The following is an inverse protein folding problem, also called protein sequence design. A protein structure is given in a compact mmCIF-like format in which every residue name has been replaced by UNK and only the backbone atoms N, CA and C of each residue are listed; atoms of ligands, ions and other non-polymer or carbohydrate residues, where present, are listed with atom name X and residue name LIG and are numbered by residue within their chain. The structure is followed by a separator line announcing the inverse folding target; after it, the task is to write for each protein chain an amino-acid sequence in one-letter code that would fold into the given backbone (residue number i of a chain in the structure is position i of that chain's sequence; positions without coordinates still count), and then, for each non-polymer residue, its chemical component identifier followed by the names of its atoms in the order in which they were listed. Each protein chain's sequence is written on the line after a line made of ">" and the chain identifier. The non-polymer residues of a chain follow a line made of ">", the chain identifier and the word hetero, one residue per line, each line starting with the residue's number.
data_IF_417424684439
#
_entry.id   IF_417424684439
#
_cell.length_a   1.000
_cell.length_b   1.000
_cell.length_c   1.000
_cell.angle_alpha   90.00
_cell.angle_beta   90.00
_cell.angle_gamma   90.00
#
_symmetry.space_group_name_H-M   'P 1'
#
loop_
_entity.id
_entity.type
_entity.pdbx_description
1 polymer ?
#
# COMPACT_ATOMS: atom_id res chain seq x y z
N UNK A 1 -13.47 0.82 13.93
CA UNK A 1 -14.66 1.71 13.35
C UNK A 1 -14.25 2.84 12.35
N UNK A 2 -15.03 3.38 11.57
CA UNK A 2 -14.52 4.13 10.34
C UNK A 2 -13.87 5.95 11.24
N UNK A 3 -12.93 5.92 10.70
CA UNK A 3 -12.06 7.39 11.14
C UNK A 3 -12.37 8.49 10.28
N UNK A 4 -12.59 7.93 8.87
CA UNK A 4 -13.02 9.04 7.50
C UNK A 4 -12.80 8.35 6.23
N UNK A 5 -12.88 9.26 5.24
CA UNK A 5 -12.70 9.14 3.88
C UNK A 5 -11.66 9.75 3.21
N UNK A 6 -10.75 8.64 2.23
CA UNK A 6 -10.23 9.47 1.34
C UNK A 6 -10.32 9.13 -0.30
N UNK A 7 -10.64 10.17 -1.09
CA UNK A 7 -10.95 10.10 -2.35
C UNK A 7 -9.81 10.47 -3.68
N UNK A 8 -9.40 9.45 -4.36
CA UNK A 8 -8.63 10.08 -5.56
C UNK A 8 -8.89 10.39 -6.64
N UNK A 9 -9.23 12.02 -6.90
CA UNK A 9 -9.74 12.35 -7.91
C UNK A 9 -8.87 13.18 -8.90
N UNK A 10 -7.42 13.01 -8.69
CA UNK A 10 -6.41 13.45 -9.96
C UNK A 10 -5.25 12.31 -10.38
N UNK A 11 -5.25 12.29 -11.57
CA UNK A 11 -3.67 11.85 -12.06
C UNK A 11 -2.70 12.52 -12.01
N UNK A 12 -1.23 12.32 -11.74
CA UNK A 12 -0.39 12.75 -11.84
C UNK A 12 0.23 13.32 -13.31
N UNK A 13 0.61 15.06 -13.22
CA UNK A 13 0.64 15.72 -14.52
C UNK A 13 2.26 14.73 -15.24
N UNK A 14 2.90 14.90 -14.19
CA UNK A 14 4.39 13.87 -14.53
C UNK A 14 4.73 12.94 -13.29
N UNK A 15 5.00 11.68 -14.11
CA UNK A 15 5.22 11.07 -13.70
C UNK A 15 6.48 10.87 -12.77
N UNK A 16 7.67 11.20 -13.52
CA UNK A 16 8.94 11.33 -12.54
C UNK A 16 8.78 12.41 -11.37
N UNK A 17 8.10 13.65 -12.10
CA UNK A 17 7.97 14.66 -11.03
C UNK A 17 7.17 14.56 -9.58
N UNK A 18 6.72 13.02 -10.18
CA UNK A 18 5.47 13.05 -8.60
C UNK A 18 5.54 12.03 -8.08
N UNK A 19 5.53 11.04 -9.11
CA UNK A 19 5.22 9.98 -8.60
C UNK A 19 6.48 8.69 -8.14
N UNK A 20 7.81 8.90 -9.03
CA UNK A 20 9.05 8.33 -8.79
C UNK A 20 10.13 9.53 -7.70
N UNK A 21 9.60 10.60 -7.56
CA UNK A 21 10.26 11.53 -6.54
C UNK A 21 9.39 11.64 -5.16
N UNK A 22 8.80 11.39 -4.95
CA UNK A 22 7.54 11.26 -3.70
C UNK A 22 8.45 10.44 -2.64
N UNK A 23 8.48 10.62 -1.27
CA UNK A 23 9.73 10.05 -0.27
C UNK A 23 8.52 10.16 0.57
N UNK A 24 7.99 8.50 0.99
CA UNK A 24 7.32 8.14 1.64
C UNK A 24 8.06 7.56 3.29
N UNK A 25 7.88 8.01 4.49
CA UNK A 25 8.60 7.56 5.46
C UNK A 25 7.66 7.56 6.94
N UNK A 26 7.77 6.36 7.57
CA UNK A 26 7.20 6.16 8.71
C UNK A 26 7.69 7.09 10.17
N UNK A 27 8.88 7.50 9.89
CA UNK A 27 8.88 8.94 10.89
C UNK A 27 8.89 9.96 10.54
N UNK A 28 7.96 10.52 9.73
CA UNK A 28 6.93 11.61 9.46
C UNK A 28 5.72 11.44 10.24
N UNK A 29 6.14 11.71 11.69
CA UNK A 29 5.05 11.98 12.28
C UNK A 29 4.33 13.36 12.32
N UNK A 30 2.53 13.21 12.71
CA UNK A 30 2.18 14.95 13.55
C UNK A 30 1.63 14.32 15.21
N UNK A 31 1.67 15.64 15.23
CA UNK A 31 1.67 15.67 17.20
C UNK A 31 0.49 14.94 17.21
N UNK A 32 0.11 14.42 18.40
CA UNK A 32 -1.09 13.19 18.57
C UNK A 32 -0.93 11.64 18.01
N UNK A 33 -0.13 11.42 17.44
CA UNK A 33 0.70 9.89 17.11
C UNK A 33 2.00 9.78 17.33
N UNK A 34 2.46 8.95 18.09
CA UNK A 34 3.13 8.26 18.78
C UNK A 34 3.60 6.74 18.03
N UNK A 35 4.96 6.47 18.21
CA UNK A 35 5.54 5.23 17.86
C UNK A 35 5.44 4.22 18.97
N UNK A 36 5.10 2.52 18.69
CA UNK A 36 5.19 1.53 19.67
C UNK A 36 6.48 1.19 19.75
N UNK A 37 6.92 0.08 20.23
CA UNK A 37 7.99 -0.65 20.42
C UNK A 37 8.09 -1.61 19.80
N UNK A 38 7.13 -1.67 18.67
CA UNK A 38 7.30 -2.44 17.75
C UNK A 38 8.97 -2.90 16.89
N UNK A 39 9.67 -3.94 16.68
CA UNK A 39 10.98 -4.23 16.03
C UNK A 39 11.19 -3.79 15.17
N UNK A 40 9.95 -3.87 14.06
CA UNK A 40 9.98 -4.25 12.91
C UNK A 40 9.39 -2.85 12.20
N UNK A 41 8.91 -1.87 13.10
CA UNK A 41 8.21 -0.43 13.06
C UNK A 41 9.66 0.64 13.50
N UNK A 42 10.20 0.39 14.11
CA UNK A 42 11.50 0.93 14.76
C UNK A 42 12.83 1.07 13.68
N UNK A 43 12.92 -0.19 13.15
CA UNK A 43 13.96 -0.55 12.15
C UNK A 43 13.39 0.37 10.76
N UNK A 44 11.66 0.42 10.64
CA UNK A 44 11.93 0.95 9.58
C UNK A 44 12.06 2.47 9.58
N UNK A 45 11.86 2.75 10.35
CA UNK A 45 11.59 4.72 10.80
C UNK A 45 13.17 5.29 10.55
N UNK A 46 14.40 4.08 11.12
CA UNK A 46 15.63 4.86 10.57
C UNK A 46 15.41 4.45 8.81
N UNK A 47 15.59 3.35 8.28
CA UNK A 47 15.53 2.92 6.71
C UNK A 47 14.74 4.19 5.86
N UNK A 48 13.70 4.43 5.73
CA UNK A 48 13.29 5.74 5.32
C UNK A 48 13.73 6.26 5.00
N UNK A 49 14.18 6.80 6.13
CA UNK A 49 14.65 8.26 5.50
C UNK A 49 16.49 8.23 5.50
N UNK A 50 16.98 7.42 5.68
CA UNK A 50 18.42 6.51 4.55
C UNK A 50 18.19 6.75 3.00
N UNK A 51 17.21 5.58 3.32
CA UNK A 51 17.41 5.42 1.82
C UNK A 51 17.11 6.69 0.72
N UNK A 52 16.20 7.61 1.16
CA UNK A 52 15.87 8.98 0.52
C UNK A 52 17.22 9.74 0.42
N UNK A 53 18.30 9.85 1.17
CA UNK A 53 19.17 10.38 1.32
C UNK A 53 19.89 9.95 -0.03
N UNK A 54 20.27 8.69 -0.76
CA UNK A 54 20.91 7.93 -1.37
C UNK A 54 20.08 8.29 -2.66
N UNK A 55 19.02 8.19 -2.95
CA UNK A 55 17.91 7.88 -3.64
C UNK A 55 17.69 9.64 -4.37
N UNK A 56 16.78 10.21 -4.00
CA UNK A 56 16.85 11.58 -4.29
C UNK A 56 17.87 12.74 -3.70
N UNK A 57 18.81 12.89 -2.55
CA UNK A 57 19.58 13.63 -2.01
C UNK A 57 19.02 14.23 -0.65
N UNK A 58 19.98 14.87 -0.01
CA UNK A 58 19.56 15.22 1.35
C UNK A 58 18.34 16.27 1.90
N UNK A 59 18.08 17.37 0.73
CA UNK A 59 17.08 18.03 0.38
C UNK A 59 15.91 17.82 0.05
N UNK A 60 15.29 16.09 -0.14
CA UNK A 60 14.57 15.63 -0.55
C UNK A 60 12.84 16.58 0.00
N UNK A 61 13.24 16.71 1.38
CA UNK A 61 11.87 17.18 1.55
C UNK A 61 11.41 18.54 1.15
N UNK A 62 12.30 19.34 0.44
CA UNK A 62 12.08 20.78 -0.40
C UNK A 62 11.50 20.34 -1.89
N UNK A 63 11.21 18.75 -1.87
CA UNK A 63 10.76 18.74 -3.78
C UNK A 63 9.45 19.02 -3.45
N UNK A 64 8.56 19.86 -4.96
CA UNK A 64 7.19 20.18 -4.51
C UNK A 64 6.11 19.32 -4.38
N UNK A 65 6.85 17.87 -4.53
CA UNK A 65 5.65 17.04 -4.02
C UNK A 65 5.97 16.18 -2.90
N UNK A 66 6.78 16.45 -2.03
CA UNK A 66 7.05 16.23 -0.50
C UNK A 66 7.05 17.10 0.46
N UNK A 67 7.50 18.41 -0.45
CA UNK A 67 7.23 19.47 0.64
C UNK A 67 5.96 19.77 1.17
N UNK A 68 5.93 20.29 2.94
CA UNK A 68 4.89 20.77 3.74
C UNK A 68 4.13 21.85 3.30
N UNK A 69 2.52 20.86 2.78
CA UNK A 69 2.21 22.18 2.17
C UNK A 69 1.20 23.05 3.05
N UNK A 70 1.15 22.94 4.50
CA UNK A 70 0.06 23.78 5.10
C UNK A 70 0.55 23.86 6.41
N UNK A 71 1.94 24.12 6.24
CA UNK A 71 3.13 24.12 7.72
C UNK A 71 3.84 24.72 7.04
N UNK A 72 4.75 26.17 7.93
CA UNK A 72 5.73 26.49 7.57
C UNK A 72 6.89 25.82 8.36
N UNK A 73 7.82 25.69 7.58
CA UNK A 73 9.15 24.81 8.03
C UNK A 73 10.18 25.60 8.42
N UNK A 74 10.36 25.87 9.69
CA UNK A 74 12.01 26.42 10.26
C UNK A 74 12.32 25.79 11.15
N UNK A 75 13.50 26.02 10.28
CA UNK A 75 14.60 24.61 10.89
C UNK A 75 16.16 25.44 10.56
N UNK A 76 16.98 24.94 11.47
CA UNK A 76 18.39 26.03 11.63
C UNK A 76 19.06 24.81 10.39
N UNK A 77 18.60 23.74 9.73
CA UNK A 77 19.42 23.01 8.71
C UNK A 77 19.93 24.15 7.51
N UNK A 78 20.69 23.76 6.92
CA UNK A 78 21.80 24.09 5.90
C UNK A 78 22.43 23.11 5.24
N UNK A 79 22.37 24.14 3.84
CA UNK A 79 23.19 23.45 2.48
C UNK A 79 22.96 22.16 2.74
N UNK A 80 23.59 21.68 1.64
CA UNK A 80 23.07 19.96 1.13
C UNK A 80 23.32 19.86 -0.74
N UNK A 81 23.16 19.24 -1.25
CA UNK A 81 23.40 18.89 -2.68
C UNK A 81 21.90 19.53 -2.97
N UNK A 82 22.15 20.07 -4.24
CA UNK A 82 20.77 20.73 -4.68
C UNK A 82 20.18 21.12 -3.65
N UNK A 83 19.98 22.34 -2.85
CA UNK A 83 19.62 23.06 -1.63
C UNK A 83 18.89 23.93 -2.72
N UNK A 84 17.30 24.38 -2.66
CA UNK A 84 16.55 25.17 -3.43
C UNK A 84 16.25 26.38 -2.67
N UNK A 85 15.67 26.35 -1.44
CA UNK A 85 15.79 27.67 -0.46
C UNK A 85 16.06 27.15 0.89
N UNK A 86 15.96 28.49 1.41
CA UNK A 86 16.39 27.99 2.87
C UNK A 86 15.15 28.01 3.70
N UNK A 87 14.68 27.23 4.72
CA UNK A 87 14.16 27.16 5.66
C UNK A 87 13.55 28.75 6.55
N UNK A 88 12.81 28.96 7.26
CA UNK A 88 12.44 30.39 7.28
C UNK A 88 13.59 31.12 8.67
N UNK A 89 14.30 32.09 7.65
CA UNK A 89 14.88 32.71 8.65
C UNK A 89 14.34 33.82 9.99
N UNK A 90 15.09 33.42 10.92
CA UNK A 90 14.90 34.12 12.42
C UNK A 90 15.19 35.30 12.10
N UNK A 91 15.33 36.35 13.48
CA UNK A 91 15.44 37.27 13.55
C UNK A 91 17.02 37.70 13.17
N UNK A 92 17.83 37.17 12.62
CA UNK A 92 19.29 36.93 12.10
C UNK A 92 19.17 35.95 11.25
N UNK A 93 19.89 36.46 9.96
CA UNK A 93 19.68 35.38 8.59
C UNK A 93 21.38 34.65 8.92
N UNK A 94 22.17 35.56 9.96
CA UNK A 94 23.33 34.86 9.51
C UNK A 94 23.49 33.71 10.94
N UNK A 95 22.65 33.53 12.01
CA UNK A 95 22.67 32.63 12.92
C UNK A 95 21.99 31.10 12.30
N UNK A 96 22.78 30.03 12.45
CA UNK A 96 22.60 28.73 11.83
C UNK A 96 22.36 27.56 12.88
N UNK A 97 22.53 28.11 14.76
CA UNK A 97 22.47 27.25 15.25
C UNK A 97 21.29 27.64 16.60
N UNK A 98 20.92 26.92 17.74
CA UNK A 98 20.13 27.15 18.64
C UNK A 98 21.15 26.52 19.73
N UNK A 99 21.08 27.29 21.06
CA UNK A 99 20.78 28.70 21.70
C UNK A 99 21.87 29.65 21.18
N UNK A 100 21.73 30.82 20.43
CA UNK A 100 21.98 32.39 20.65
C UNK A 100 21.66 33.14 20.92
N UNK A 101 22.81 33.75 21.03
CA UNK A 101 22.49 35.21 21.89
C UNK A 101 22.41 36.65 20.73
N UNK A 102 22.78 36.00 19.51
CA UNK A 102 22.50 37.30 18.49
C UNK A 102 21.15 37.14 17.66
N UNK A 103 20.37 36.69 18.34
CA UNK A 103 18.89 36.11 17.70
C UNK A 103 18.94 35.06 17.03
N UNK A 104 17.68 34.11 16.07
CA UNK A 104 17.65 33.05 15.26
C UNK A 104 16.27 32.54 15.62
N UNK A 105 16.66 31.35 14.98
CA UNK A 105 15.01 30.74 15.57
C UNK A 105 15.07 30.06 17.12
N UNK A 106 13.98 29.55 17.43
CA UNK A 106 14.41 29.16 18.65
C UNK A 106 13.50 27.91 18.88
N UNK A 107 13.82 26.86 19.62
CA UNK A 107 12.81 25.55 19.57
C UNK A 107 11.41 26.07 20.35
N UNK A 108 10.45 25.23 19.10
CA UNK A 108 9.41 25.22 19.64
C UNK A 108 8.54 25.07 20.78
N UNK A 109 8.58 25.01 22.07
CA UNK A 109 7.32 24.22 22.84
C UNK A 109 6.78 23.22 22.32
N UNK A 110 7.29 22.05 22.58
CA UNK A 110 6.58 20.82 22.30
C UNK A 110 5.36 20.68 23.05
N UNK A 111 4.22 20.28 22.79
CA UNK A 111 2.82 20.09 23.53
C UNK A 111 2.59 19.04 24.25
N UNK A 112 3.37 18.19 24.32
CA UNK A 112 3.70 16.64 25.04
C UNK A 112 4.62 17.09 26.95
N UNK A 113 4.23 16.83 27.54
CA UNK A 113 4.90 16.98 28.61
C UNK A 113 6.02 15.43 28.79
N UNK A 114 7.41 16.01 28.85
CA UNK A 114 8.31 14.99 29.49
C UNK A 114 8.27 13.62 30.71
N UNK A 115 6.86 13.92 31.26
CA UNK A 115 6.14 12.76 32.16
C UNK A 115 5.48 11.55 31.66
N UNK A 116 4.97 12.07 29.81
CA UNK A 116 4.12 11.16 29.14
C UNK A 116 4.62 10.53 28.39
N UNK A 117 5.24 9.33 28.35
CA UNK A 117 5.47 7.79 27.85
C UNK A 117 5.79 6.99 28.52
N UNK A 118 5.99 5.80 27.72
CA UNK A 118 6.25 4.27 28.26
C UNK A 118 7.55 4.01 29.27
N UNK A 119 7.09 3.68 30.29
CA UNK A 119 8.08 2.93 30.90
C UNK A 119 8.64 1.72 30.79
N UNK A 120 9.87 1.64 30.09
CA UNK A 120 11.06 0.64 29.73
C UNK A 120 11.68 0.20 31.04
N UNK A 121 11.12 -1.19 31.39
CA UNK A 121 12.21 -1.95 32.22
C UNK A 121 12.83 -2.77 31.56
N UNK A 122 14.02 -3.54 31.46
CA UNK A 122 15.14 -4.64 31.24
C UNK A 122 16.20 -4.44 31.15
N UNK A 123 17.12 -5.62 30.66
CA UNK A 123 18.45 -5.79 30.03
C UNK A 123 18.18 -5.14 28.48
N UNK A 124 18.76 -4.46 27.59
CA UNK A 124 19.28 -4.37 26.52
C UNK A 124 20.32 -5.46 26.20
N UNK A 125 19.29 -6.33 25.31
CA UNK A 125 19.85 -7.25 24.86
C UNK A 125 19.33 -8.01 23.14
N UNK A 126 19.85 -8.07 22.39
CA UNK A 126 19.80 -8.77 20.88
C UNK A 126 18.90 -10.22 21.34
N UNK A 127 18.17 -10.16 21.29
CA UNK A 127 16.74 -11.63 21.33
C UNK A 127 15.79 -11.40 20.83
N UNK A 128 15.46 -12.94 20.39
CA UNK A 128 14.10 -12.89 19.20
C UNK A 128 12.99 -12.75 20.61
N UNK A 129 11.72 -12.66 20.33
CA UNK A 129 10.53 -12.23 21.08
C UNK A 129 10.12 -13.81 21.44
N UNK A 130 9.87 -14.48 22.67
CA UNK A 130 9.74 -15.66 23.08
C UNK A 130 8.33 -16.51 22.44
N UNK A 131 7.50 -15.37 22.21
CA UNK A 131 6.01 -15.59 21.76
C UNK A 131 5.90 -15.71 20.50
N UNK A 132 6.48 -16.80 19.88
CA UNK A 132 6.41 -17.27 18.13
C UNK A 132 5.22 -17.78 17.56
N UNK A 133 3.72 -17.47 17.26
CA UNK A 133 2.85 -17.94 16.83
C UNK A 133 2.45 -18.28 15.46
N UNK A 134 3.87 -18.66 14.57
CA UNK A 134 4.14 -18.26 13.40
C UNK A 134 2.95 -18.82 12.26
N UNK A 135 2.40 -19.96 12.60
CA UNK A 135 1.47 -20.99 11.90
C UNK A 135 -0.21 -20.68 12.47
N UNK A 136 -0.31 -19.98 13.11
CA UNK A 136 -1.93 -20.28 13.84
C UNK A 136 -2.39 -18.75 12.90
N UNK A 137 -2.22 -17.80 13.31
CA UNK A 137 -2.68 -16.38 12.32
C UNK A 137 -2.80 -17.26 11.01
N UNK A 138 -1.78 -17.64 10.29
CA UNK A 138 -1.85 -18.41 8.91
C UNK A 138 -3.14 -19.00 8.43
N UNK A 139 -3.17 -20.12 9.34
CA UNK A 139 -4.16 -21.78 9.45
C UNK A 139 -5.55 -20.66 9.56
N UNK A 140 -5.81 -19.80 10.70
CA UNK A 140 -6.80 -18.81 10.69
C UNK A 140 -7.24 -18.56 9.75
N UNK A 141 -6.07 -17.73 8.68
CA UNK A 141 -6.44 -16.87 7.60
C UNK A 141 -7.14 -17.91 6.79
N UNK A 142 -6.48 -18.96 6.52
CA UNK A 142 -7.06 -19.91 5.33
C UNK A 142 -8.28 -20.94 6.03
N UNK A 143 -8.75 -20.92 7.31
CA UNK A 143 -10.00 -21.41 7.81
C UNK A 143 -10.93 -20.20 7.40
N UNK A 144 -11.03 -18.99 7.47
CA UNK A 144 -12.09 -17.96 7.55
C UNK A 144 -12.33 -17.70 5.98
N UNK A 145 -11.08 -17.92 5.05
CA UNK A 145 -11.29 -17.76 3.35
C UNK A 145 -12.17 -18.35 2.93
N UNK A 146 -12.81 -18.10 1.48
CA UNK A 146 -14.37 -18.76 1.29
C UNK A 146 -13.57 -19.94 0.31
N UNK A 147 -14.09 -20.93 -0.17
CA UNK A 147 -14.11 -21.60 -1.07
C UNK A 147 -13.16 -21.20 -2.40
N UNK A 148 -13.75 -20.66 -2.77
CA UNK A 148 -13.11 -19.93 -4.23
C UNK A 148 -11.53 -19.03 -3.83
N UNK A 149 -11.16 -18.49 -2.63
CA UNK A 149 -10.35 -17.85 -2.50
C UNK A 149 -9.01 -18.90 -2.15
N UNK A 150 -9.50 -20.19 -1.52
CA UNK A 150 -8.42 -21.41 -1.50
C UNK A 150 -8.16 -21.87 -2.68
N UNK A 151 -9.52 -22.20 -3.59
CA UNK A 151 -8.90 -22.77 -4.75
C UNK A 151 -8.03 -21.64 -5.84
N UNK A 152 -8.18 -20.52 -5.83
CA UNK A 152 -7.36 -19.55 -6.38
C UNK A 152 -5.49 -19.66 -5.30
N UNK A 153 -5.56 -19.50 -4.41
CA UNK A 153 -4.93 -19.61 -3.30
C UNK A 153 -3.83 -20.68 -3.58
N UNK A 154 -4.43 -21.83 -3.68
CA UNK A 154 -3.95 -23.02 -3.92
C UNK A 154 -2.92 -22.92 -5.11
N UNK A 155 -3.38 -22.98 -6.48
CA UNK A 155 -2.25 -23.40 -7.82
C UNK A 155 -1.57 -22.35 -7.76
N UNK A 156 -2.05 -20.91 -7.10
CA UNK A 156 -0.79 -20.22 -6.96
C UNK A 156 0.26 -20.36 -6.10
N UNK A 157 0.59 -21.08 -5.07
CA UNK A 157 1.78 -21.54 -3.82
C UNK A 157 2.21 -22.22 -4.86
N UNK A 158 1.32 -23.68 -5.57
CA UNK A 158 1.57 -24.25 -6.38
C UNK A 158 2.47 -24.34 -7.56
N UNK A 159 2.71 -23.27 -8.15
CA UNK A 159 2.90 -22.60 -9.43
C UNK A 159 4.33 -22.21 -9.32
N UNK A 160 4.07 -21.26 -8.06
CA UNK A 160 5.44 -20.41 -7.58
C UNK A 160 6.70 -21.86 -7.01
N UNK A 161 6.18 -22.81 -6.53
CA UNK A 161 6.99 -23.65 -5.53
C UNK A 161 7.69 -24.54 -6.35
N UNK A 162 6.58 -24.93 -8.02
CA UNK A 162 7.33 -25.85 -9.01
C UNK A 162 8.68 -25.46 -9.27
N UNK A 163 8.73 -24.27 -9.24
CA UNK A 163 10.25 -24.01 -10.12
C UNK A 163 11.09 -23.69 -8.82
N UNK A 164 11.08 -24.37 -7.58
CA UNK A 164 12.27 -24.39 -6.68
C UNK A 164 12.85 -25.71 -6.64
N UNK A 165 14.27 -25.76 -5.93
CA UNK A 165 14.13 -27.00 -5.90
C UNK A 165 14.27 -28.21 -5.11
N UNK A 166 13.95 -29.72 -5.40
CA UNK A 166 12.88 -30.63 -4.37
C UNK A 166 12.99 -30.21 -2.81
N UNK A 167 14.28 -30.35 -2.37
CA UNK A 167 14.64 -30.19 -0.81
C UNK A 167 13.81 -28.73 -0.26
N UNK A 168 13.18 -27.89 -1.13
CA UNK A 168 12.90 -26.60 -1.03
C UNK A 168 11.19 -26.56 -0.93
N UNK A 169 10.93 -27.88 -1.99
CA UNK A 169 9.70 -27.44 -2.29
C UNK A 169 9.13 -28.86 -1.10
N UNK A 170 9.61 -29.44 -0.43
CA UNK A 170 9.85 -30.71 0.87
C UNK A 170 9.45 -29.89 1.96
N UNK A 171 10.63 -29.18 2.16
CA UNK A 171 10.56 -28.31 3.50
C UNK A 171 9.15 -27.27 3.54
N UNK A 172 8.63 -26.54 2.34
CA UNK A 172 8.03 -25.85 2.45
C UNK A 172 6.11 -26.55 2.53
N UNK A 173 5.98 -27.70 2.03
CA UNK A 173 4.91 -28.65 2.26
C UNK A 173 4.75 -29.16 3.74
N UNK A 174 6.19 -29.66 3.98
CA UNK A 174 6.60 -30.08 5.52
C UNK A 174 5.89 -29.01 6.30
N UNK A 175 6.18 -27.50 6.52
CA UNK A 175 5.40 -26.38 6.86
C UNK A 175 4.31 -26.03 6.93
N UNK A 176 3.80 -26.14 5.58
CA UNK A 176 2.83 -25.96 5.31
C UNK A 176 1.74 -27.41 5.76
N UNK A 177 2.22 -28.46 6.23
CA UNK A 177 1.39 -29.49 7.03
C UNK A 177 1.52 -29.01 8.28
N UNK A 178 2.28 -28.44 9.29
CA UNK A 178 1.84 -28.01 10.31
C UNK A 178 1.05 -26.86 10.93
N UNK A 179 -0.17 -26.28 9.96
CA UNK A 179 -0.68 -25.37 9.68
C UNK A 179 -2.08 -25.80 10.03
N UNK A 180 -2.06 -26.83 9.24
CA UNK A 180 -3.68 -27.40 9.01
C UNK A 180 -3.47 -28.62 10.75
N UNK A 181 -2.74 -29.02 11.42
CA UNK A 181 -2.64 -29.77 12.77
C UNK A 181 -2.29 -28.88 13.33
N UNK A 182 -1.47 -27.84 13.59
CA UNK A 182 -1.55 -26.77 14.83
C UNK A 182 -3.12 -26.41 14.90
N UNK A 183 -4.00 -25.66 13.56
CA UNK A 183 -5.26 -24.94 14.13
C UNK A 183 -6.19 -25.91 15.21
N UNK A 184 -5.95 -27.44 14.59
CA UNK A 184 -6.84 -28.49 14.66
C UNK A 184 -5.92 -28.52 16.67
N UNK A 185 -5.16 -28.57 16.81
CA UNK A 185 -4.37 -29.02 18.43
C UNK A 185 -4.29 -27.64 19.28
N UNK A 186 -4.40 -26.50 18.79
CA UNK A 186 -4.77 -25.15 19.50
C UNK A 186 -6.22 -25.47 19.88
N UNK A 187 -7.32 -25.61 19.32
CA UNK A 187 -8.51 -25.80 20.01
C UNK A 187 -8.33 -27.13 20.64
N UNK A 188 -8.17 -27.86 20.35
CA UNK A 188 -8.04 -29.19 21.85
C UNK A 188 -6.76 -29.21 22.52
N UNK A 189 -5.89 -28.25 22.95
CA UNK A 189 -5.03 -28.03 24.34
C UNK A 189 -5.27 -26.81 25.22
N UNK A 190 -6.67 -26.58 24.78
CA UNK A 190 -7.28 -25.36 25.60
C UNK A 190 -8.38 -26.31 26.66
N UNK A 191 -8.87 -27.45 26.89
CA UNK A 191 -9.36 -27.91 27.59
C UNK A 191 -8.91 -29.06 28.58
N UNK A 192 -7.55 -28.57 29.12
CA UNK A 192 -7.29 -29.75 30.14
C UNK A 192 -7.02 -28.55 31.49
N UNK A 193 -7.60 -27.41 31.55
CA UNK A 193 -7.24 -26.76 32.47
C UNK A 193 -8.28 -25.79 33.11
N UNK A 194 -9.77 -25.82 33.53
CA UNK A 194 -10.58 -24.28 33.46
C UNK A 194 -10.13 -23.80 34.90
N UNK A 195 -9.38 -22.36 35.10
CA UNK A 195 -9.84 -21.59 35.65
C UNK A 195 -10.88 -20.99 35.14
N UNK A 196 -11.82 -20.99 35.88
CA UNK A 196 -12.93 -19.69 35.94
C UNK A 196 -13.19 -18.55 35.06
N UNK A 197 -13.76 -17.84 34.10
CA UNK A 197 -13.92 -16.85 33.44
C UNK A 197 -13.02 -16.59 32.57
N UNK A 198 -12.46 -17.04 31.56
CA UNK A 198 -12.08 -15.92 30.59
C UNK A 198 -13.12 -15.75 29.46
N UNK A 199 -12.92 -15.17 28.91
CA UNK A 199 -13.61 -14.15 27.27
C UNK A 199 -13.28 -15.39 26.34
N UNK A 200 -14.72 -15.84 26.08
CA UNK A 200 -14.31 -16.76 24.50
C UNK A 200 -13.96 -15.80 23.82
N UNK A 201 -12.47 -16.23 23.01
CA UNK A 201 -12.07 -15.61 22.16
C UNK A 201 -12.46 -16.32 20.69
N UNK A 202 -13.80 -15.50 20.31
CA UNK A 202 -14.30 -15.78 18.56
C UNK A 202 -13.55 -15.41 17.73
N UNK A 203 -13.25 -16.37 16.61
CA UNK A 203 -12.42 -16.16 15.38
C UNK A 203 -12.24 -14.60 15.34
N UNK A 204 -11.54 -14.06 14.92
CA UNK A 204 -11.61 -12.42 14.50
C UNK A 204 -12.15 -12.92 13.21
N UNK A 205 -13.42 -11.85 12.48
CA UNK A 205 -14.08 -11.93 11.06
C UNK A 205 -13.86 -11.22 10.00
N UNK A 206 -12.59 -10.21 10.41
CA UNK A 206 -12.08 -9.46 9.39
C UNK A 206 -11.07 -10.13 8.58
N UNK A 207 -10.89 -11.12 8.61
CA UNK A 207 -9.54 -11.88 7.53
C UNK A 207 -10.31 -12.84 6.84
N UNK A 208 -11.05 -12.77 6.12
CA UNK A 208 -11.93 -13.02 4.40
C UNK A 208 -11.88 -11.63 3.60
N UNK A 209 -11.90 -11.88 2.48
CA UNK A 209 -12.62 -10.88 1.69
C UNK A 209 -13.97 -10.61 1.80
N UNK A 210 -14.40 -10.50 2.55
CA UNK A 210 -15.50 -10.09 2.28
C UNK A 210 -16.11 -9.76 1.28
N UNK A 211 -16.90 -10.64 0.49
CA UNK A 211 -17.19 -9.76 -1.37
C UNK A 211 -17.68 -8.64 -0.73
N UNK A 212 -17.40 -6.99 -0.61
CA UNK A 212 -17.35 -6.11 -1.10
C UNK A 212 -18.73 -6.32 -1.68
N UNK A 213 -19.68 -5.80 -1.60
CA UNK A 213 -21.15 -5.42 -2.27
C UNK A 213 -20.74 -5.16 -3.74
N UNK A 214 -21.18 -6.01 -4.23
CA UNK A 214 -20.43 -5.73 -6.02
C UNK A 214 -21.65 -4.80 -6.80
N UNK A 215 -21.23 -3.59 -5.85
CA UNK A 215 -21.63 -2.21 -6.69
C UNK A 215 -20.13 -1.51 -7.37
N UNK A 216 -19.14 -2.31 -6.66
CA UNK A 216 -17.83 -1.57 -7.75
C UNK A 216 -17.50 -2.75 -9.43
N UNK A 217 -18.88 -2.48 -9.72
CA UNK A 217 -18.66 -2.64 -11.01
C UNK A 217 -17.90 -1.18 -11.86
N UNK A 218 -17.89 -0.18 -11.50
CA UNK A 218 -17.24 1.00 -11.86
C UNK A 218 -16.05 1.30 -12.71
N UNK A 219 -15.44 -0.20 -12.94
CA UNK A 219 -14.18 -0.01 -14.20
C UNK A 219 -14.30 -1.19 -14.67
N UNK A 220 -14.87 -2.03 -14.85
CA UNK A 220 -14.56 -3.84 -15.14
C UNK A 220 -14.86 -3.11 -16.95
N UNK A 221 -13.49 -3.60 -17.58
CA UNK A 221 -13.63 -3.37 -18.89
C UNK A 221 -13.90 -4.60 -19.56
N UNK A 222 -15.01 -5.12 -20.24
CA UNK A 222 -15.44 -6.08 -20.83
C UNK A 222 -15.06 -6.07 -22.00
N UNK A 223 -14.66 -7.27 -22.56
CA UNK A 223 -14.38 -7.38 -24.27
C UNK A 223 -15.00 -8.28 -24.82
N UNK A 224 -16.08 -7.35 -25.28
CA UNK A 224 -16.77 -8.38 -26.32
C UNK A 224 -16.14 -9.66 -27.37
N UNK A 225 -16.67 -10.83 -27.71
CA UNK A 225 -15.84 -11.30 -28.37
C UNK A 225 -16.31 -11.85 -29.77
N UNK A 226 -16.07 -10.89 -31.02
CA UNK A 226 -16.48 -10.86 -32.41
C UNK A 226 -16.67 -12.43 -32.72
N UNK A 227 -18.24 -12.89 -32.82
CA UNK A 227 -18.39 -14.03 -33.28
C UNK A 227 -18.19 -14.22 -34.89
N UNK A 228 -17.77 -14.86 -35.49
CA UNK A 228 -17.15 -14.54 -37.09
C UNK A 228 -18.96 -15.23 -37.50
N UNK A 229 -19.30 -13.63 -38.45
CA UNK A 229 -20.69 -13.84 -38.96
C UNK A 229 -21.96 -13.26 -37.95
N UNK A 230 -21.50 -11.97 -36.46
CA UNK A 230 -22.17 -11.05 -36.14
C UNK A 230 -22.18 -9.81 -37.35
N UNK A 231 -23.66 -9.48 -37.59
CA UNK A 231 -23.95 -8.60 -38.14
C UNK A 231 -23.73 -6.58 -37.40
N UNK A 232 -23.05 -6.02 -38.01
CA UNK A 232 -22.97 -4.93 -37.22
C UNK A 232 -23.99 -3.88 -36.48
N UNK A 233 -25.20 -4.33 -37.27
CA UNK A 233 -26.13 -3.94 -36.54
C UNK A 233 -26.11 -5.06 -34.98
N UNK A 234 -26.22 -5.85 -34.85
CA UNK A 234 -26.00 -6.43 -33.34
C UNK A 234 -24.59 -6.19 -32.39
N UNK A 235 -24.02 -5.50 -33.25
CA UNK A 235 -22.13 -5.23 -32.38
C UNK A 235 -23.10 -3.55 -32.05
N UNK A 236 -23.82 -2.92 -32.64
CA UNK A 236 -24.38 -1.46 -32.40
C UNK A 236 -25.21 -1.99 -31.48
N UNK A 237 -26.20 -2.77 -31.56
CA UNK A 237 -27.22 -2.54 -30.32
C UNK A 237 -26.81 -3.39 -29.55
N UNK A 238 -25.19 -4.45 -28.80
CA UNK A 238 -24.63 -4.53 -27.80
C UNK A 238 -24.19 -3.19 -27.43
N UNK A 239 -23.57 -2.18 -28.05
CA UNK A 239 -22.92 -0.62 -27.73
C UNK A 239 -23.56 0.11 -27.43
N UNK A 240 -24.98 0.27 -27.78
CA UNK A 240 -25.84 0.99 -27.37
C UNK A 240 -26.35 0.17 -25.91
N UNK A 241 -26.47 -1.07 -25.80
CA UNK A 241 -27.26 -1.74 -24.21
C UNK A 241 -26.18 -1.95 -23.58
N UNK A 242 -24.90 -1.31 -23.44
CA UNK A 242 -23.73 -1.61 -22.88
C UNK A 242 -23.44 0.36 -22.08
N UNK A 243 -23.85 1.29 -23.13
CA UNK A 243 -23.61 2.36 -23.26
C UNK A 243 -24.79 2.98 -22.51
N UNK A 244 -25.86 2.88 -22.45
CA UNK A 244 -27.26 2.57 -22.08
C UNK A 244 -27.12 2.24 -20.42
N UNK A 245 -26.21 1.16 -20.19
CA UNK A 245 -26.05 0.47 -18.80
C UNK A 245 -24.90 1.90 -18.07
N UNK A 246 -23.78 2.17 -18.95
CA UNK A 246 -22.45 3.06 -18.74
C UNK A 246 -23.55 5.00 -18.13
N UNK A 247 -24.41 5.10 -18.47
CA UNK A 247 -25.39 6.06 -17.95
C UNK A 247 -26.09 5.96 -16.60
N UNK A 248 -26.18 4.76 -16.28
CA UNK A 248 -26.73 4.62 -14.85
C UNK A 248 -25.16 4.00 -13.82
N UNK A 249 -24.82 3.38 -14.76
CA UNK A 249 -23.04 2.58 -13.85
C UNK A 249 -22.40 1.95 -14.74
N UNK A 250 -21.29 2.92 -15.56
CA UNK A 250 -20.04 2.79 -15.18
C UNK A 250 -19.12 1.72 -15.61
N UNK A 251 -19.61 1.01 -17.27
CA UNK A 251 -18.61 0.19 -17.97
C UNK A 251 -17.87 0.66 -19.17
N UNK A 252 -16.99 0.64 -19.56
CA UNK A 252 -16.18 1.21 -21.23
C UNK A 252 -15.97 -0.17 -21.69
N UNK A 253 -16.68 -0.56 -22.78
CA UNK A 253 -16.09 -0.95 -23.84
C UNK A 253 -15.03 -1.06 -24.42
N UNK A 254 -13.79 -2.39 -24.58
CA UNK A 254 -12.93 -2.44 -25.00
C UNK A 254 -13.42 -2.98 -26.21
N UNK A 255 -12.95 -2.61 -27.91
CA UNK A 255 -13.21 -3.56 -28.84
C UNK A 255 -11.78 -3.64 -29.79
N UNK A 256 -11.83 -5.33 -29.57
CA UNK A 256 -10.95 -6.02 -30.31
C UNK A 256 -11.11 -6.13 -31.72
N UNK A 257 -10.57 -5.14 -32.37
CA UNK A 257 -10.80 -5.28 -34.06
C UNK A 257 -9.80 -6.15 -34.02
N UNK A 258 -10.02 -7.27 -35.91
CA UNK A 258 -9.30 -7.92 -36.15
C UNK A 258 -8.11 -6.54 -37.23
N UNK A 259 -6.99 -7.18 -37.23
CA UNK A 259 -5.84 -6.21 -37.82
C UNK A 259 -6.34 -5.82 -38.81
N UNK A 260 -6.28 -4.43 -38.95
CA UNK A 260 -6.67 -3.46 -40.25
C UNK A 260 -5.91 -3.97 -41.51
N UNK A 261 -6.16 -5.00 -42.48
CA UNK A 261 -5.29 -5.09 -43.84
C UNK A 261 -5.73 -3.29 -44.67
N UNK A 262 -4.64 -2.68 -44.29
CA UNK A 262 -4.46 -1.48 -44.89
C UNK A 262 -4.07 -1.69 -46.49
N UNK A 263 -5.80 -1.59 -47.16
CA UNK A 263 -5.58 -1.73 -48.71
C UNK A 263 -5.42 -0.24 -48.81
N UNK A 264 -4.18 0.42 -49.96
CA UNK A 264 -3.97 1.39 -50.34
C UNK A 264 -5.11 1.22 -51.64
N UNK A 265 -6.53 2.49 -51.43
CA UNK A 265 -6.77 2.84 -52.51
C UNK A 265 -5.57 3.85 -53.39
N UNK A 266 -5.52 4.10 -54.51
CA UNK A 266 -5.02 4.34 -55.17
C UNK A 266 -5.83 5.86 -55.46
N UNK A 267 -5.44 7.03 -55.67
CA UNK A 267 -6.28 7.78 -55.88
C UNK A 267 -6.67 7.76 -57.70
N UNK A 268 -8.01 8.01 -57.88
CA UNK A 268 -8.97 8.25 -59.20
C UNK A 268 -8.05 9.78 -59.65
N UNK A 269 -8.17 9.50 -61.21
CA UNK A 269 -7.23 10.51 -61.88
C UNK A 269 -8.74 11.19 -62.22
N UNK A 270 -8.32 12.81 -62.23
CA UNK A 270 -9.36 13.93 -62.25
C UNK A 270 -10.44 13.82 -63.53
N UNK A 271 -11.26 13.90 -63.81
CA UNK A 271 -12.38 14.41 -64.87
C UNK A 271 -12.26 15.45 -65.17
N UNK A 272 -11.55 15.56 -66.75
CA UNK A 272 -11.79 16.95 -67.26
C UNK A 272 -13.12 17.30 -67.72
N UNK A 273 -13.34 18.86 -67.39
CA UNK A 273 -13.55 19.92 -68.01
C UNK A 273 -12.70 20.85 -68.12
#
# INVERSE_FOLDING_TARGET
>A
MPVGTMVLNRNVANNFAENEQISFGTGVLVDGLDFSDDKMLVGRTFSYSDTQRYRVGPNYLQLPVTQAKHADVRTNQRDGLMTYHVDGEGENPHVNYEPSITGGLREAEYPTHDEQGSVLTGRLTRKHIPRTTDYLQAGQRYLLMQEWERDDLVPTLVANLKQCDRPIQERMVGTSSWWRTTSACASARGWASRPRTSPTWSPCPAGAERGGDQEALTARQERPARRRGAHDDTLRAEREGVNAQTASHTLRPMIAMPRGTCRATAPEPPVAD
#
